data_IF_090258419331
#
_entry.id   IF_090258419331
#
_cell.length_a   1.000
_cell.length_b   1.000
_cell.length_c   1.000
_cell.angle_alpha   90.00
_cell.angle_beta   90.00
_cell.angle_gamma   90.00
#
_symmetry.space_group_name_H-M   'P 1'
#
loop_
_entity.id
_entity.type
_entity.pdbx_description
1 polymer ?
#
# COMPACT_ATOMS: atom_id res chain seq x y z
N UNK A 1 30.49 31.59 -46.91
CA UNK A 1 30.23 30.71 -45.45
C UNK A 1 31.55 30.90 -44.82
N UNK A 2 31.90 31.59 -43.48
CA UNK A 2 32.80 31.89 -43.59
C UNK A 2 33.25 30.87 -42.32
N UNK A 3 34.48 30.91 -41.76
CA UNK A 3 35.51 29.97 -41.07
C UNK A 3 34.96 30.01 -39.52
N UNK A 4 34.38 30.70 -38.86
CA UNK A 4 34.06 31.09 -37.90
C UNK A 4 32.96 30.25 -37.38
N UNK A 5 31.92 29.66 -37.88
CA UNK A 5 30.85 28.68 -37.76
C UNK A 5 31.73 27.64 -37.43
N UNK A 6 32.58 26.58 -38.01
CA UNK A 6 33.18 25.76 -38.03
C UNK A 6 34.35 25.31 -36.61
N UNK A 7 34.38 26.42 -35.57
CA UNK A 7 34.75 26.66 -34.67
C UNK A 7 34.25 26.50 -33.14
N UNK A 8 32.59 26.40 -33.51
CA UNK A 8 32.13 26.65 -32.46
C UNK A 8 31.00 24.92 -32.04
N UNK A 9 31.30 24.63 -33.67
CA UNK A 9 30.72 22.65 -33.24
C UNK A 9 31.80 22.11 -32.94
N UNK A 10 32.95 22.30 -32.79
CA UNK A 10 33.88 21.77 -31.94
C UNK A 10 34.21 21.62 -30.80
N UNK A 11 33.75 23.06 -29.78
CA UNK A 11 34.15 22.88 -28.27
C UNK A 11 32.59 22.67 -28.03
N UNK A 12 31.68 21.93 -28.11
CA UNK A 12 30.25 21.83 -27.70
C UNK A 12 30.21 20.11 -27.28
N UNK A 13 31.18 19.80 -28.26
CA UNK A 13 31.28 18.20 -28.33
C UNK A 13 32.12 17.66 -27.34
N UNK A 14 33.40 18.27 -27.08
CA UNK A 14 34.58 18.20 -26.33
C UNK A 14 34.34 17.99 -24.49
N UNK A 15 32.96 19.13 -24.43
CA UNK A 15 32.95 19.57 -22.98
C UNK A 15 31.97 18.04 -22.08
N UNK A 16 31.77 17.59 -23.13
CA UNK A 16 30.77 16.59 -22.27
C UNK A 16 31.60 14.48 -22.25
N UNK A 17 32.60 14.99 -22.54
CA UNK A 17 33.65 13.55 -22.33
C UNK A 17 34.28 13.83 -21.15
N UNK A 18 34.33 14.82 -20.41
CA UNK A 18 35.50 15.18 -19.07
C UNK A 18 34.09 15.55 -17.76
N UNK A 19 33.97 13.85 -17.41
CA UNK A 19 33.48 14.14 -15.55
C UNK A 19 33.03 12.70 -15.56
N UNK A 20 33.45 11.32 -16.21
CA UNK A 20 33.23 10.28 -15.22
C UNK A 20 34.48 9.91 -14.30
N UNK A 21 34.23 10.98 -13.60
CA UNK A 21 35.23 10.64 -12.05
C UNK A 21 34.69 9.03 -11.56
N UNK A 22 35.91 8.18 -12.01
CA UNK A 22 35.93 7.00 -11.54
C UNK A 22 35.33 6.73 -10.23
N UNK A 23 34.16 6.23 -10.03
CA UNK A 23 33.62 6.13 -8.73
C UNK A 23 34.70 5.50 -8.06
N UNK A 24 35.53 5.69 -6.87
CA UNK A 24 36.52 5.00 -6.41
C UNK A 24 36.34 3.91 -5.39
N UNK A 25 36.61 2.67 -5.36
CA UNK A 25 36.51 1.41 -4.31
C UNK A 25 36.74 1.61 -3.08
N UNK A 26 35.95 2.23 -2.44
CA UNK A 26 35.94 2.00 -0.48
C UNK A 26 36.16 1.18 0.00
N UNK A 27 36.12 -0.27 -0.16
CA UNK A 27 36.27 -1.72 0.41
C UNK A 27 36.12 -2.13 -0.92
N UNK A 28 36.66 -3.46 -0.15
CA UNK A 28 36.75 -4.76 -1.13
C UNK A 28 36.46 -5.88 0.15
N UNK A 29 35.45 -6.49 -0.11
CA UNK A 29 34.47 -7.93 0.85
C UNK A 29 34.77 -9.26 0.03
N UNK A 30 35.81 -9.98 0.64
CA UNK A 30 35.85 -11.14 -0.50
C UNK A 30 36.51 -11.00 -1.85
N UNK A 31 37.52 -9.93 -1.73
CA UNK A 31 37.74 -9.50 -3.07
C UNK A 31 37.02 -8.66 -4.36
N UNK A 32 34.97 -8.58 -3.81
CA UNK A 32 34.34 -7.77 -4.38
C UNK A 32 34.29 -6.51 -3.99
N UNK A 33 34.42 -5.78 -4.61
CA UNK A 33 34.71 -4.13 -4.88
C UNK A 33 33.13 -3.29 -4.43
N UNK A 34 33.56 -2.72 -3.40
CA UNK A 34 32.47 -1.69 -3.39
C UNK A 34 32.41 -0.55 -2.95
N UNK A 35 31.75 0.40 -4.16
CA UNK A 35 32.40 1.95 -4.78
C UNK A 35 31.67 3.05 -3.34
N UNK A 36 32.58 3.86 -3.22
CA UNK A 36 32.22 5.06 -2.64
C UNK A 36 30.48 5.71 -2.76
N UNK A 37 30.13 5.55 -4.02
CA UNK A 37 28.62 5.81 -4.34
C UNK A 37 27.95 5.39 -3.64
N UNK A 38 27.76 3.84 -3.38
CA UNK A 38 26.96 2.66 -3.56
C UNK A 38 27.15 2.65 -2.00
N UNK A 39 27.75 2.50 -0.90
CA UNK A 39 28.22 3.41 0.59
C UNK A 39 27.54 4.91 0.66
N UNK A 40 27.73 5.79 0.12
CA UNK A 40 27.18 7.48 0.22
C UNK A 40 25.69 6.93 0.19
N UNK A 41 24.91 6.36 -0.77
CA UNK A 41 23.74 5.84 -1.10
C UNK A 41 22.97 5.19 0.30
N UNK A 42 23.47 4.17 0.47
CA UNK A 42 23.25 3.19 1.73
C UNK A 42 23.19 4.20 3.13
N UNK A 43 24.45 4.91 3.59
CA UNK A 43 24.30 5.84 4.81
C UNK A 43 23.66 7.19 4.85
N UNK A 44 23.51 7.64 3.46
CA UNK A 44 22.55 8.97 3.47
C UNK A 44 20.71 8.34 3.61
N UNK A 45 20.46 7.28 2.62
CA UNK A 45 18.93 7.18 3.00
C UNK A 45 18.93 6.36 4.48
N UNK A 46 19.54 6.17 5.43
CA UNK A 46 19.63 5.67 6.80
C UNK A 46 20.03 6.47 7.33
N UNK A 47 19.97 7.76 7.13
CA UNK A 47 20.36 9.12 8.32
C UNK A 47 19.43 9.61 7.66
N UNK A 48 18.85 9.92 6.70
CA UNK A 48 17.56 10.80 6.74
C UNK A 48 16.49 10.33 7.85
N UNK A 49 16.71 9.19 7.48
CA UNK A 49 15.41 7.97 8.32
C UNK A 49 15.42 8.59 9.86
N UNK A 50 16.89 9.00 10.85
CA UNK A 50 16.93 9.18 11.61
C UNK A 50 16.34 10.60 12.42
N UNK A 51 15.44 11.41 11.84
CA UNK A 51 15.08 12.77 12.65
C UNK A 51 16.38 13.81 13.15
N UNK A 52 17.50 13.36 12.51
CA UNK A 52 18.43 14.49 12.91
C UNK A 52 19.69 14.17 14.22
N UNK A 53 19.30 13.04 14.35
CA UNK A 53 20.12 12.20 15.68
C UNK A 53 20.93 11.14 14.21
N UNK A 54 21.70 11.59 13.29
CA UNK A 54 22.38 10.98 12.15
C UNK A 54 23.53 10.16 13.06
N UNK A 55 24.08 9.02 12.22
CA UNK A 55 25.41 8.11 12.73
C UNK A 55 26.73 8.79 11.64
N UNK A 56 27.62 9.38 12.08
CA UNK A 56 28.63 9.33 11.17
C UNK A 56 29.23 8.08 11.20
N UNK A 57 30.29 8.38 9.68
CA UNK A 57 30.45 7.35 8.89
C UNK A 57 31.06 6.39 9.24
N UNK A 58 31.90 6.52 10.60
CA UNK A 58 32.35 5.77 11.03
C UNK A 58 31.59 4.99 12.48
N UNK A 59 30.94 5.19 12.74
CA UNK A 59 30.28 4.66 13.50
C UNK A 59 28.93 3.58 12.31
N UNK A 60 28.32 3.98 10.97
CA UNK A 60 27.49 3.41 10.47
C UNK A 60 28.90 2.13 9.74
N UNK A 61 29.80 2.12 9.42
CA UNK A 61 30.45 1.36 8.52
C UNK A 61 30.84 0.15 8.99
N UNK A 62 30.61 -0.37 10.32
CA UNK A 62 31.13 -1.60 10.36
C UNK A 62 29.71 -2.07 10.32
N UNK A 63 28.85 -1.27 10.78
CA UNK A 63 27.12 -2.36 10.04
C UNK A 63 26.79 -2.76 8.79
N UNK A 64 27.47 -1.96 7.88
CA UNK A 64 27.43 -1.91 6.16
C UNK A 64 28.24 -2.78 6.06
N UNK A 65 29.23 -3.22 6.38
CA UNK A 65 30.75 -4.42 6.58
C UNK A 65 29.57 -5.75 7.13
N UNK A 66 29.20 -5.67 8.20
CA UNK A 66 28.13 -6.93 8.53
C UNK A 66 27.37 -7.17 7.35
N UNK A 67 26.59 -6.14 6.79
CA UNK A 67 25.95 -6.87 5.68
C UNK A 67 26.16 -7.14 4.63
N UNK A 68 26.99 -6.49 4.18
CA UNK A 68 28.13 -7.09 3.17
C UNK A 68 28.71 -8.59 3.20
N UNK A 69 29.15 -8.69 4.13
CA UNK A 69 29.58 -10.01 4.94
C UNK A 69 28.23 -10.99 4.55
N UNK A 70 27.17 -11.13 4.87
CA UNK A 70 26.12 -11.02 4.80
C UNK A 70 25.58 -11.52 3.37
N UNK A 71 25.92 -10.69 2.29
CA UNK A 71 25.68 -10.90 0.87
C UNK A 71 26.59 -12.09 0.50
N UNK A 72 27.91 -11.93 0.84
CA UNK A 72 28.90 -12.66 0.60
C UNK A 72 28.56 -13.95 0.90
N UNK A 73 28.09 -14.48 2.09
CA UNK A 73 27.89 -16.09 2.76
C UNK A 73 26.51 -16.28 2.04
N UNK A 74 25.56 -15.24 1.58
CA UNK A 74 24.21 -15.83 0.45
C UNK A 74 24.76 -16.18 -0.82
N UNK A 75 25.87 -15.78 -1.62
CA UNK A 75 26.60 -16.21 -2.86
C UNK A 75 27.27 -17.15 -2.68
N UNK A 76 27.99 -17.33 -1.85
CA UNK A 76 28.67 -18.68 -1.12
C UNK A 76 27.76 -19.69 -1.25
N UNK A 77 26.66 -19.45 -0.13
CA UNK A 77 25.63 -20.56 -0.77
C UNK A 77 24.48 -20.73 -1.90
N UNK A 78 24.52 -19.64 -2.89
CA UNK A 78 24.08 -20.01 -4.26
C UNK A 78 22.81 -19.26 -4.03
N UNK A 79 21.95 -18.75 -3.05
CA UNK A 79 21.04 -17.79 -2.77
C UNK A 79 20.54 -16.98 -4.26
N UNK A 80 21.70 -16.20 -4.61
CA UNK A 80 22.00 -15.40 -6.12
C UNK A 80 21.18 -16.38 -7.23
N UNK A 81 21.17 -17.83 -7.16
CA UNK A 81 20.99 -18.56 -8.02
C UNK A 81 19.04 -19.06 -8.08
N UNK A 82 18.80 -18.50 -6.70
CA UNK A 82 17.04 -19.26 -6.62
C UNK A 82 16.70 -18.68 -7.52
N UNK A 83 15.41 -19.50 -8.11
CA UNK A 83 14.20 -18.97 -8.99
C UNK A 83 13.53 -18.07 -8.53
N UNK A 84 12.92 -18.57 -7.32
CA UNK A 84 12.09 -17.64 -6.65
C UNK A 84 12.62 -15.91 -6.07
N UNK A 85 13.63 -16.48 -6.10
CA UNK A 85 14.30 -14.68 -5.45
C UNK A 85 14.66 -13.98 -6.81
N UNK A 86 14.77 -14.63 -7.97
CA UNK A 86 15.33 -14.13 -8.89
C UNK A 86 13.92 -13.74 -9.87
N UNK A 87 12.69 -14.21 -9.84
CA UNK A 87 11.85 -14.17 -10.30
C UNK A 87 11.07 -12.66 -9.57
N UNK A 88 11.02 -12.94 -8.09
CA UNK A 88 10.59 -11.86 -7.14
C UNK A 88 11.45 -9.99 -7.78
N UNK A 89 12.61 -10.41 -7.85
CA UNK A 89 13.60 -9.35 -8.19
C UNK A 89 13.43 -8.78 -9.36
N UNK A 90 12.93 -9.81 -10.71
CA UNK A 90 12.56 -8.99 -12.15
C UNK A 90 11.35 -8.49 -11.81
N UNK A 91 10.39 -9.23 -11.49
CA UNK A 91 8.95 -8.60 -11.45
C UNK A 91 9.18 -7.04 -11.01
N UNK A 92 9.58 -7.04 -9.66
CA UNK A 92 9.63 -5.83 -8.90
C UNK A 92 10.77 -4.43 -9.75
N UNK A 93 11.73 -5.11 -10.49
CA UNK A 93 12.53 -4.35 -11.19
C UNK A 93 11.47 -3.62 -12.38
N UNK A 94 10.87 -4.92 -13.11
CA UNK A 94 9.75 -4.31 -14.10
C UNK A 94 9.29 -3.40 -14.23
N UNK A 95 8.27 -3.23 -12.72
CA UNK A 95 7.05 -2.55 -11.85
C UNK A 95 7.93 -0.88 -12.02
N UNK A 96 9.58 -1.06 -11.63
CA UNK A 96 10.07 -0.35 -11.03
C UNK A 96 10.46 0.86 -12.39
N UNK A 97 10.86 0.18 -13.31
CA UNK A 97 11.47 0.35 -14.56
C UNK A 97 10.00 0.88 -15.69
N UNK A 98 9.13 0.98 -15.22
CA UNK A 98 7.77 1.61 -16.13
C UNK A 98 8.18 3.10 -15.92
N UNK A 99 8.31 3.47 -15.15
CA UNK A 99 8.24 4.85 -14.71
C UNK A 99 9.51 5.48 -15.98
N UNK A 100 10.55 5.34 -16.00
CA UNK A 100 11.62 5.24 -17.31
C UNK A 100 10.99 4.92 -18.58
N UNK A 101 10.12 3.87 -18.59
CA UNK A 101 10.33 3.45 -20.10
C UNK A 101 8.81 4.00 -20.63
N UNK A 102 8.28 5.10 -20.23
CA UNK A 102 6.70 5.74 -20.33
C UNK A 102 7.38 7.39 -20.40
N UNK A 103 6.40 7.97 -21.31
CA UNK A 103 6.39 9.81 -21.41
C UNK A 103 4.94 10.11 -20.28
N UNK A 104 5.77 10.62 -18.79
CA UNK A 104 4.84 11.02 -18.30
C UNK A 104 3.99 12.30 -18.78
N UNK A 105 4.84 13.14 -19.24
CA UNK A 105 4.52 14.17 -20.44
C UNK A 105 2.72 13.99 -20.74
N UNK A 106 3.24 12.97 -21.66
CA UNK A 106 2.18 12.24 -22.41
C UNK A 106 0.75 12.17 -21.62
N UNK A 107 0.87 11.72 -20.66
CA UNK A 107 -0.98 11.31 -19.84
C UNK A 107 -1.02 12.96 -19.41
N UNK A 108 -0.52 13.10 -18.59
CA UNK A 108 -0.51 14.81 -18.17
C UNK A 108 -0.74 15.81 -19.54
N UNK A 109 -0.51 15.47 -20.47
CA UNK A 109 -0.83 16.40 -21.53
C UNK A 109 -2.13 15.96 -22.49
N UNK A 110 -2.61 14.58 -22.41
CA UNK A 110 -3.54 13.96 -22.52
C UNK A 110 -4.59 14.66 -21.81
N UNK A 111 -4.90 13.59 -20.29
CA UNK A 111 -5.54 14.83 -19.32
C UNK A 111 -5.82 16.30 -19.44
N UNK A 112 -5.00 17.21 -19.90
CA UNK A 112 -5.23 18.44 -19.93
C UNK A 112 -6.33 18.84 -21.51
N UNK A 113 -5.50 17.87 -22.35
CA UNK A 113 -6.42 18.09 -23.46
C UNK A 113 -7.94 17.87 -23.02
N UNK A 114 -8.24 16.42 -22.55
CA UNK A 114 -9.68 16.30 -22.17
C UNK A 114 -10.33 17.37 -21.51
N UNK A 115 -9.43 17.84 -19.98
CA UNK A 115 -10.47 19.01 -19.40
C UNK A 115 -10.63 20.10 -20.24
N UNK A 116 -9.45 20.65 -21.21
CA UNK A 116 -9.55 22.02 -22.19
C UNK A 116 -11.09 21.57 -23.42
N UNK A 117 -11.05 20.53 -23.55
CA UNK A 117 -12.25 20.03 -24.25
C UNK A 117 -13.98 20.49 -23.66
N UNK A 118 -13.95 19.19 -22.03
CA UNK A 118 -14.71 19.74 -21.51
C UNK A 118 -15.18 20.92 -20.89
N UNK A 119 -13.87 21.75 -20.31
CA UNK A 119 -14.56 23.14 -20.02
C UNK A 119 -14.72 24.31 -21.40
N UNK A 120 -14.43 23.82 -22.25
CA UNK A 120 -14.45 24.64 -23.60
C UNK A 120 -16.32 24.39 -24.42
N UNK A 121 -16.54 23.04 -23.73
CA UNK A 121 -18.06 22.65 -23.83
C UNK A 121 -18.56 23.26 -22.60
N UNK A 122 -18.88 22.50 -21.64
CA UNK A 122 -19.17 23.45 -20.50
C UNK A 122 -19.58 25.24 -20.25
N UNK A 123 -18.43 25.84 -20.71
CA UNK A 123 -18.37 26.91 -21.12
C UNK A 123 -18.46 27.70 -19.63
N UNK A 124 -18.47 29.13 -19.80
CA UNK A 124 -18.47 29.70 -18.06
C UNK A 124 -20.14 29.74 -17.79
N UNK A 125 -21.10 29.20 -18.67
CA UNK A 125 -22.34 28.99 -17.75
C UNK A 125 -22.24 27.71 -16.93
N UNK A 126 -21.26 27.01 -17.11
CA UNK A 126 -21.44 25.78 -16.09
C UNK A 126 -22.58 24.59 -15.95
N UNK A 127 -22.47 23.84 -14.86
CA UNK A 127 -23.71 22.94 -14.69
C UNK A 127 -24.87 23.69 -13.95
N UNK A 128 -26.12 23.79 -15.10
CA UNK A 128 -27.15 24.07 -14.31
C UNK A 128 -28.11 23.25 -13.60
N UNK A 129 -28.07 23.49 -11.94
CA UNK A 129 -29.22 22.29 -11.30
C UNK A 129 -30.68 23.04 -11.24
N UNK A 130 -31.33 22.16 -11.88
CA UNK A 130 -32.28 22.43 -12.72
C UNK A 130 -33.61 21.06 -12.25
N UNK A 131 -34.91 21.31 -12.18
CA UNK A 131 -36.48 20.74 -11.89
C UNK A 131 -37.20 21.15 -13.05
N UNK A 132 -37.82 20.14 -13.64
CA UNK A 132 -38.59 20.62 -14.53
C UNK A 132 -40.30 20.14 -14.44
N UNK A 133 -41.33 20.82 -14.54
CA UNK A 133 -42.64 19.46 -14.61
C UNK A 133 -42.67 19.59 -16.29
N UNK A 134 -43.62 18.48 -16.93
CA UNK A 134 -43.69 18.52 -18.49
C UNK A 134 -44.93 17.66 -18.45
N UNK A 135 -45.70 18.61 -19.40
CA UNK A 135 -46.75 18.15 -19.49
C UNK A 135 -46.79 17.46 -20.96
N UNK A 136 -46.65 16.37 -20.91
CA UNK A 136 -46.67 15.67 -21.99
C UNK A 136 -47.41 15.56 -23.41
N UNK A 137 -46.84 16.08 -24.68
CA UNK A 137 -47.76 15.87 -25.87
C UNK A 137 -47.02 15.52 -27.55
N UNK A 138 -47.16 15.05 -27.78
CA UNK A 138 -46.42 14.26 -29.34
C UNK A 138 -46.74 15.19 -30.14
N UNK A 139 -46.13 16.49 -30.77
CA UNK A 139 -46.82 17.59 -31.65
C UNK A 139 -47.34 17.17 -32.66
N UNK A 140 -46.95 16.05 -32.85
CA UNK A 140 -47.74 15.47 -34.60
C UNK A 140 -48.73 14.21 -34.33
N UNK A 141 -50.13 14.92 -34.63
CA UNK A 141 -51.37 14.14 -34.64
C UNK A 141 -52.61 13.90 -34.21
N UNK A 142 -52.03 14.67 -32.71
CA UNK A 142 -53.28 15.25 -31.98
C UNK A 142 -53.30 16.15 -31.28
N UNK A 143 -54.18 16.92 -32.46
CA UNK A 143 -54.35 18.70 -31.86
C UNK A 143 -55.02 18.66 -30.32
N UNK A 144 -55.86 17.84 -30.31
CA UNK A 144 -56.51 18.29 -28.78
C UNK A 144 -56.14 17.41 -27.41
N UNK A 145 -54.85 17.12 -27.76
CA UNK A 145 -53.96 16.11 -26.34
C UNK A 145 -52.77 17.71 -26.51
N UNK A 146 -52.40 18.35 -27.20
CA UNK A 146 -51.44 18.90 -27.70
C UNK A 146 -52.18 20.96 -26.94
N UNK A 147 -53.63 20.82 -26.94
CA UNK A 147 -54.13 21.90 -26.28
C UNK A 147 -54.16 21.48 -24.95
N UNK A 148 -54.94 20.24 -24.89
CA UNK A 148 -54.86 19.96 -23.17
C UNK A 148 -53.47 20.05 -22.44
N UNK A 149 -52.19 19.66 -23.05
CA UNK A 149 -51.41 19.72 -22.41
C UNK A 149 -50.65 21.18 -22.07
N UNK A 150 -51.01 22.55 -22.67
CA UNK A 150 -50.61 23.37 -22.63
C UNK A 150 -51.93 23.97 -21.49
N UNK A 151 -52.88 23.80 -21.85
CA UNK A 151 -54.24 24.33 -20.91
C UNK A 151 -53.36 23.42 -19.17
N UNK A 152 -52.65 22.19 -19.38
CA UNK A 152 -53.09 21.91 -17.74
C UNK A 152 -50.77 22.88 -17.19
N UNK A 153 -50.58 23.20 -18.23
CA UNK A 153 -49.34 23.55 -18.32
C UNK A 153 -49.33 25.27 -17.24
N UNK A 154 -50.35 25.78 -18.35
CA UNK A 154 -50.46 27.23 -18.00
C UNK A 154 -51.38 27.29 -16.74
N UNK A 155 -52.55 25.91 -16.29
CA UNK A 155 -53.01 26.12 -14.99
C UNK A 155 -52.05 25.86 -14.31
N UNK A 156 -50.81 24.74 -14.22
CA UNK A 156 -49.50 24.66 -12.88
C UNK A 156 -49.19 25.97 -13.13
N UNK A 157 -48.42 27.03 -13.51
CA UNK A 157 -48.09 28.26 -13.50
C UNK A 157 -48.92 29.04 -12.57
N UNK A 158 -50.16 29.07 -13.00
CA UNK A 158 -51.14 30.07 -12.01
C UNK A 158 -50.97 29.14 -10.64
N UNK A 159 -50.88 28.31 -10.20
CA UNK A 159 -51.27 27.81 -9.20
C UNK A 159 -49.54 27.90 -8.66
N UNK A 160 -48.77 27.88 -9.04
CA UNK A 160 -46.90 28.20 -8.66
C UNK A 160 -46.92 29.62 -8.55
N UNK A 161 -47.48 30.76 -8.99
CA UNK A 161 -48.24 32.06 -8.71
C UNK A 161 -48.79 31.92 -7.76
N UNK A 162 -49.63 31.11 -6.76
CA UNK A 162 -50.34 31.09 -5.69
C UNK A 162 -49.50 30.29 -4.76
N UNK A 163 -48.23 29.94 -4.59
CA UNK A 163 -47.48 29.70 -3.73
C UNK A 163 -47.63 28.40 -3.86
N UNK A 164 -47.86 27.40 -4.69
CA UNK A 164 -47.88 25.95 -4.82
C UNK A 164 -46.61 25.61 -4.94
N UNK A 165 -46.56 24.32 -4.86
CA UNK A 165 -44.71 23.87 -5.08
C UNK A 165 -44.78 23.08 -6.10
N UNK A 166 -44.15 22.62 -6.84
CA UNK A 166 -43.90 21.29 -7.63
C UNK A 166 -43.87 20.21 -7.43
N UNK A 167 -44.08 19.88 -5.97
CA UNK A 167 -44.46 18.42 -5.60
C UNK A 167 -46.08 18.60 -5.51
N UNK A 168 -46.76 19.69 -5.26
CA UNK A 168 -47.86 19.87 -5.14
C UNK A 168 -48.71 19.53 -6.69
N UNK A 169 -48.24 20.41 -7.57
CA UNK A 169 -48.70 19.86 -8.68
C UNK A 169 -48.55 19.01 -9.68
N UNK A 170 -47.24 18.01 -9.02
CA UNK A 170 -47.01 16.89 -9.72
C UNK A 170 -48.45 15.63 -8.61
N UNK A 171 -48.71 16.28 -7.76
CA UNK A 171 -49.74 15.06 -7.63
C UNK A 171 -50.69 15.94 -7.86
N UNK A 172 -51.44 16.90 -7.93
CA UNK A 172 -52.64 17.15 -8.50
C UNK A 172 -52.95 16.72 -9.74
N UNK A 173 -51.69 16.96 -10.39
CA UNK A 173 -51.85 16.37 -12.29
C UNK A 173 -51.43 15.01 -12.59
N UNK A 174 -51.06 14.37 -11.65
CA UNK A 174 -50.79 12.93 -11.71
C UNK A 174 -49.68 12.76 -12.64
N UNK A 175 -48.59 13.67 -12.85
CA UNK A 175 -47.47 13.84 -13.20
C UNK A 175 -46.23 13.03 -12.64
N UNK A 176 -45.31 12.44 -13.38
CA UNK A 176 -43.83 11.73 -13.16
C UNK A 176 -43.13 12.44 -11.43
N UNK A 177 -43.13 11.67 -10.65
CA UNK A 177 -42.19 12.51 -9.29
C UNK A 177 -41.36 12.81 -9.54
N UNK A 178 -39.93 11.57 -10.26
CA UNK A 178 -39.12 12.02 -10.56
C UNK A 178 -38.51 13.26 -11.35
N UNK A 179 -39.50 13.88 -12.29
CA UNK A 179 -39.20 14.95 -13.03
C UNK A 179 -38.64 16.31 -11.89
N UNK A 180 -39.31 16.18 -10.87
CA UNK A 180 -39.33 17.61 -9.80
C UNK A 180 -37.65 17.02 -8.63
N UNK A 181 -37.38 16.11 -8.96
CA UNK A 181 -36.15 16.14 -8.64
C UNK A 181 -35.09 16.79 -9.37
N UNK A 182 -33.86 17.59 -8.59
CA UNK A 182 -33.03 18.13 -9.18
C UNK A 182 -31.65 17.69 -10.11
N UNK A 183 -31.61 17.86 -11.06
CA UNK A 183 -30.79 17.01 -12.24
C UNK A 183 -29.56 18.69 -12.52
N UNK A 184 -28.38 18.30 -12.84
CA UNK A 184 -27.43 19.08 -13.45
C UNK A 184 -27.44 19.10 -14.75
N UNK A 185 -27.61 20.17 -15.90
CA UNK A 185 -27.09 20.29 -17.10
C UNK A 185 -26.36 20.93 -17.79
N UNK A 186 -25.88 20.73 -19.02
CA UNK A 186 -25.02 21.60 -19.65
C UNK A 186 -25.91 21.90 -21.14
N UNK A 187 -25.20 23.46 -21.65
CA UNK A 187 -25.44 23.43 -23.11
C UNK A 187 -25.15 22.56 -23.82
N UNK A 188 -26.09 21.93 -25.10
CA UNK A 188 -25.93 20.98 -25.76
C UNK A 188 -26.95 19.86 -25.42
N UNK A 189 -27.65 19.94 -24.43
CA UNK A 189 -27.17 18.04 -23.41
C UNK A 189 -28.98 17.93 -23.25
N UNK A 190 -29.51 18.95 -23.63
CA UNK A 190 -31.29 19.31 -23.72
C UNK A 190 -32.16 20.03 -25.12
N UNK A 191 -32.89 19.79 -25.60
CA UNK A 191 -33.63 20.65 -26.02
C UNK A 191 -33.45 22.09 -25.63
N UNK A 192 -33.63 22.73 -27.54
CA UNK A 192 -33.22 24.00 -27.69
C UNK A 192 -33.55 25.05 -26.94
N UNK A 193 -35.47 24.68 -26.97
CA UNK A 193 -36.63 25.49 -25.92
C UNK A 193 -36.42 25.59 -24.57
N UNK A 194 -35.57 24.24 -24.29
CA UNK A 194 -35.25 24.05 -22.77
C UNK A 194 -34.16 24.71 -22.04
N UNK A 195 -33.19 24.80 -22.87
CA UNK A 195 -31.67 25.30 -22.85
C UNK A 195 -32.26 26.74 -22.31
N UNK A 196 -32.94 27.59 -23.48
CA UNK A 196 -32.80 28.48 -23.87
C UNK A 196 -33.60 28.99 -22.63
N UNK A 197 -35.30 28.24 -22.08
CA UNK A 197 -35.38 28.78 -20.80
C UNK A 197 -34.72 28.53 -19.58
N UNK A 198 -34.21 27.58 -19.41
CA UNK A 198 -33.60 27.29 -18.26
C UNK A 198 -32.44 28.42 -18.25
N UNK A 199 -31.52 28.62 -19.08
CA UNK A 199 -30.34 29.56 -18.96
C UNK A 199 -30.91 31.25 -18.54
N UNK A 200 -31.89 31.44 -19.06
CA UNK A 200 -32.39 32.76 -19.05
C UNK A 200 -33.28 32.97 -17.42
N UNK A 201 -33.14 32.07 -16.44
CA UNK A 201 -33.82 32.21 -15.19
C UNK A 201 -32.60 33.21 -13.96
N UNK A 202 -33.02 33.30 -12.99
CA UNK A 202 -32.26 33.33 -12.01
C UNK A 202 -32.36 32.04 -11.23
N UNK A 203 -31.38 32.42 -10.08
CA UNK A 203 -31.35 31.33 -9.09
C UNK A 203 -32.60 30.83 -8.30
N UNK A 204 -33.68 30.05 -8.51
CA UNK A 204 -34.71 30.67 -7.59
C UNK A 204 -36.42 30.23 -8.49
N UNK A 205 -35.59 30.46 -9.50
CA UNK A 205 -36.82 31.25 -10.01
C UNK A 205 -37.56 30.14 -11.09
N UNK A 206 -38.55 30.14 -11.76
CA UNK A 206 -39.30 29.44 -12.65
C UNK A 206 -39.77 30.08 -14.15
N UNK A 207 -39.63 29.11 -15.42
CA UNK A 207 -40.16 29.59 -16.58
C UNK A 207 -41.74 29.86 -16.27
N UNK A 208 -42.01 30.68 -17.54
CA UNK A 208 -43.68 30.72 -17.71
C UNK A 208 -43.38 29.09 -18.94
N UNK A 209 -44.65 28.34 -18.92
CA UNK A 209 -44.99 27.66 -20.05
C UNK A 209 -44.25 27.53 -21.49
N UNK A 210 -43.56 26.61 -21.91
CA UNK A 210 -42.99 26.88 -23.07
C UNK A 210 -43.31 25.15 -23.72
N UNK A 211 -42.90 25.10 -24.71
CA UNK A 211 -43.22 24.29 -25.58
C UNK A 211 -41.90 23.08 -26.27
N UNK A 212 -41.98 22.56 -26.54
CA UNK A 212 -40.86 21.17 -26.79
C UNK A 212 -41.66 20.02 -27.79
N UNK A 213 -40.41 19.62 -28.55
CA UNK A 213 -41.01 18.44 -29.23
C UNK A 213 -41.53 17.04 -28.45
N UNK A 214 -41.90 17.21 -27.04
CA UNK A 214 -41.93 15.91 -26.09
C UNK A 214 -43.43 16.72 -25.35
N UNK A 215 -43.66 18.00 -25.43
CA UNK A 215 -44.70 18.79 -24.77
C UNK A 215 -44.29 20.46 -24.00
N UNK A 216 -45.24 20.57 -23.12
CA UNK A 216 -45.13 21.94 -22.37
C UNK A 216 -44.36 21.75 -20.92
N UNK A 217 -43.07 22.61 -21.09
CA UNK A 217 -42.49 22.46 -19.89
C UNK A 217 -42.46 24.00 -19.03
N UNK A 218 -42.32 23.64 -17.78
CA UNK A 218 -42.19 24.56 -16.76
C UNK A 218 -40.78 24.14 -16.12
N UNK A 219 -39.78 24.85 -16.39
CA UNK A 219 -38.38 24.43 -15.56
C UNK A 219 -37.93 25.50 -14.14
N UNK A 220 -37.68 24.99 -13.60
CA UNK A 220 -37.10 26.04 -12.59
C UNK A 220 -35.80 25.58 -12.00
N UNK A 221 -34.84 26.39 -12.02
CA UNK A 221 -33.70 26.82 -11.44
C UNK A 221 -33.01 26.69 -10.42
N UNK A 222 -32.09 26.07 -9.98
CA UNK A 222 -31.48 25.96 -8.63
C UNK A 222 -30.29 26.67 -8.44
N UNK A 223 -29.43 26.41 -9.22
CA UNK A 223 -28.17 27.07 -8.78
C UNK A 223 -27.10 26.71 -10.47
N UNK A 224 -26.26 27.61 -10.41
CA UNK A 224 -25.09 27.49 -10.77
C UNK A 224 -23.90 26.77 -10.28
N UNK A 225 -23.26 25.88 -11.05
CA UNK A 225 -22.13 25.25 -10.46
C UNK A 225 -21.01 25.33 -11.78
N UNK A 226 -19.72 26.34 -11.49
CA UNK A 226 -19.08 26.37 -12.60
C UNK A 226 -17.95 25.52 -12.90
N UNK A 227 -17.57 24.67 -13.75
CA UNK A 227 -16.63 23.96 -14.10
C UNK A 227 -15.15 24.10 -13.07
N UNK A 228 -14.64 23.19 -12.26
CA UNK A 228 -13.68 23.41 -11.78
C UNK A 228 -12.68 23.51 -12.63
N UNK A 229 -11.30 23.31 -11.54
CA UNK A 229 -9.96 23.89 -12.12
C UNK A 229 -9.46 22.34 -12.52
N UNK A 230 -8.28 22.47 -13.30
CA UNK A 230 -7.71 21.20 -13.95
C UNK A 230 -7.65 20.08 -12.83
N UNK A 231 -6.71 20.84 -11.54
CA UNK A 231 -6.32 20.01 -10.41
C UNK A 231 -7.42 19.28 -9.97
N UNK A 232 -8.22 19.39 -9.95
CA UNK A 232 -9.90 19.03 -9.33
C UNK A 232 -10.17 18.24 -10.04
N UNK A 233 -9.93 18.16 -11.22
CA UNK A 233 -10.65 17.35 -12.26
C UNK A 233 -9.11 16.39 -13.09
N UNK A 234 -8.18 16.38 -12.76
CA UNK A 234 -6.89 15.95 -12.79
C UNK A 234 -7.36 14.03 -12.26
N UNK A 235 -7.27 14.22 -11.30
CA UNK A 235 -7.17 12.58 -11.13
C UNK A 235 -8.22 11.58 -11.48
N UNK A 236 -9.26 12.04 -11.38
CA UNK A 236 -10.82 11.33 -12.03
C UNK A 236 -10.15 11.47 -13.92
N UNK A 237 -9.87 11.86 -14.56
CA UNK A 237 -9.46 12.04 -16.20
C UNK A 237 -8.42 11.28 -16.38
N UNK A 238 -7.08 11.14 -15.21
CA UNK A 238 -6.41 10.19 -15.01
C UNK A 238 -6.60 8.89 -14.90
N UNK A 239 -7.30 8.51 -14.06
CA UNK A 239 -8.52 7.33 -13.74
C UNK A 239 -9.14 6.62 -14.71
N UNK A 240 -9.74 7.62 -15.58
CA UNK A 240 -10.50 7.32 -16.50
C UNK A 240 -9.25 6.76 -17.53
N UNK A 241 -8.43 7.59 -18.16
CA UNK A 241 -7.18 7.20 -19.12
C UNK A 241 -6.25 6.01 -18.84
N UNK A 242 -6.59 5.73 -17.41
CA UNK A 242 -5.44 4.52 -16.97
C UNK A 242 -6.06 3.22 -17.42
N UNK A 243 -7.47 3.06 -17.58
CA UNK A 243 -8.54 2.33 -17.73
C UNK A 243 -8.80 1.95 -19.45
N UNK A 244 -8.40 3.16 -19.74
CA UNK A 244 -7.98 2.58 -21.25
C UNK A 244 -6.85 2.48 -21.98
N UNK A 245 -5.76 1.98 -21.12
CA UNK A 245 -4.76 1.90 -21.42
C UNK A 245 -3.57 3.00 -21.57
N UNK A 246 -4.09 4.04 -20.89
CA UNK A 246 -3.04 5.32 -22.07
C UNK A 246 -1.40 4.87 -21.64
N UNK A 247 -1.03 3.88 -20.61
CA UNK A 247 0.30 3.78 -20.57
C UNK A 247 1.10 3.27 -21.45
N UNK A 248 0.17 1.95 -22.18
CA UNK A 248 0.55 1.19 -23.63
C UNK A 248 0.98 2.55 -24.61
N UNK A 249 0.22 3.74 -24.76
CA UNK A 249 0.38 4.78 -25.61
C UNK A 249 1.95 5.53 -25.46
N UNK A 250 1.68 5.93 -24.26
CA UNK A 250 2.43 6.57 -23.12
C UNK A 250 4.19 6.03 -24.18
N UNK A 251 4.06 4.85 -23.29
CA UNK A 251 4.96 3.66 -23.84
C UNK A 251 5.56 3.39 -25.24
N UNK A 252 4.82 3.35 -26.12
CA UNK A 252 5.06 3.34 -27.40
C UNK A 252 5.33 4.58 -27.81
N UNK A 253 5.22 6.30 -27.13
CA UNK A 253 5.22 6.98 -27.81
C UNK A 253 7.58 7.20 -26.96
N UNK A 254 7.52 7.11 -25.71
CA UNK A 254 8.65 6.81 -25.57
C UNK A 254 9.34 6.15 -26.08
N UNK A 255 9.11 5.10 -26.99
CA UNK A 255 9.96 4.12 -28.04
C UNK A 255 10.38 5.18 -29.43
N UNK A 256 9.18 5.52 -29.60
CA UNK A 256 9.57 6.29 -31.07
C UNK A 256 10.56 7.45 -30.59
N UNK A 257 10.79 8.11 -29.69
CA UNK A 257 11.57 9.24 -29.24
C UNK A 257 13.10 8.49 -29.34
N UNK A 258 13.36 7.34 -28.34
CA UNK A 258 14.44 6.35 -28.35
C UNK A 258 14.61 6.48 -29.47
N UNK A 259 14.20 5.49 -30.34
CA UNK A 259 14.50 4.87 -31.64
C UNK A 259 15.25 6.56 -32.18
N UNK A 260 14.46 7.24 -32.08
CA UNK A 260 14.95 8.71 -32.96
C UNK A 260 16.43 8.99 -31.85
N UNK A 261 16.48 9.10 -30.82
CA UNK A 261 17.58 8.86 -29.80
C UNK A 261 18.87 7.94 -30.45
N UNK A 262 18.56 7.00 -30.76
CA UNK A 262 19.12 5.75 -31.42
C UNK A 262 19.85 5.89 -32.79
N UNK A 263 19.43 6.79 -33.37
CA UNK A 263 19.47 6.82 -34.80
C UNK A 263 18.87 6.11 -35.58
N UNK A 264 17.45 6.28 -35.27
CA UNK A 264 16.34 5.91 -36.38
C UNK A 264 16.19 4.58 -37.04
N UNK A 265 17.39 3.28 -36.50
CA UNK A 265 17.35 2.74 -37.24
C UNK A 265 16.78 1.18 -37.04
N UNK A 266 16.28 1.39 -35.74
CA UNK A 266 15.76 1.04 -34.71
C UNK A 266 13.92 0.79 -34.43
N UNK A 267 13.40 -0.23 -34.32
CA UNK A 267 12.00 -0.50 -33.68
C UNK A 267 11.90 0.34 -32.41
N UNK A 268 10.46 0.75 -31.96
CA UNK A 268 10.31 1.40 -30.90
C UNK A 268 10.56 0.91 -29.45
N UNK A 269 10.51 -0.84 -29.60
CA UNK A 269 9.87 -1.62 -28.67
C UNK A 269 11.61 -2.27 -28.74
N UNK A 270 12.37 -2.50 -29.53
CA UNK A 270 13.71 -2.38 -29.83
C UNK A 270 14.45 -1.16 -28.86
N UNK A 271 13.91 -0.04 -29.12
CA UNK A 271 14.65 0.91 -28.54
C UNK A 271 14.36 1.50 -27.33
N UNK A 272 13.31 0.48 -26.46
CA UNK A 272 13.09 0.92 -25.25
C UNK A 272 13.20 -0.60 -24.71
N UNK A 273 13.72 -1.71 -25.04
CA UNK A 273 14.44 -2.69 -24.79
C UNK A 273 16.03 -2.34 -24.84
N UNK A 274 16.32 -1.45 -25.17
CA UNK A 274 17.41 -1.10 -25.07
C UNK A 274 17.94 -0.45 -24.22
N UNK A 275 17.10 0.62 -23.77
CA UNK A 275 17.05 1.64 -22.83
C UNK A 275 16.87 0.82 -21.56
N UNK A 276 15.73 0.03 -21.42
CA UNK A 276 15.79 -0.73 -20.15
C UNK A 276 17.02 -1.52 -19.77
N UNK A 277 17.80 -2.05 -20.91
CA UNK A 277 19.14 -2.95 -20.55
C UNK A 277 20.05 -1.60 -20.11
N UNK A 278 20.06 -0.40 -20.11
CA UNK A 278 20.87 0.69 -19.57
C UNK A 278 20.51 1.54 -18.63
N UNK A 279 19.15 1.25 -17.64
CA UNK A 279 18.27 1.50 -16.53
C UNK A 279 19.75 2.04 -15.51
N UNK A 280 20.16 0.77 -14.78
CA UNK A 280 20.94 0.60 -13.58
C UNK A 280 22.53 1.46 -14.05
N UNK A 281 22.77 1.89 -15.11
CA UNK A 281 24.05 2.61 -15.26
C UNK A 281 23.91 3.72 -15.92
N UNK A 282 22.60 4.18 -16.48
CA UNK A 282 22.20 5.59 -17.45
C UNK A 282 21.50 6.60 -15.84
N UNK A 283 20.86 5.49 -15.00
CA UNK A 283 20.39 6.38 -13.82
C UNK A 283 20.61 6.03 -12.80
N UNK A 284 21.70 6.49 -12.21
CA UNK A 284 22.54 6.35 -10.82
C UNK A 284 21.71 5.40 -9.48
N UNK A 285 20.50 6.66 -9.72
CA UNK A 285 19.12 6.32 -8.40
C UNK A 285 18.83 4.90 -8.64
N UNK A 286 18.13 4.72 -9.88
CA UNK A 286 17.69 3.43 -10.15
C UNK A 286 18.77 2.51 -9.89
N UNK A 287 19.71 2.52 -10.22
CA UNK A 287 20.93 1.31 -10.14
C UNK A 287 21.01 1.27 -8.39
N UNK A 288 21.21 2.15 -8.04
CA UNK A 288 21.34 1.88 -6.15
C UNK A 288 20.01 1.47 -5.96
N UNK A 289 18.65 2.03 -6.01
CA UNK A 289 17.56 1.35 -5.66
C UNK A 289 17.95 -0.52 -5.86
N UNK A 290 17.94 -0.80 -7.39
CA UNK A 290 18.04 -1.86 -7.63
C UNK A 290 18.87 -3.01 -6.65
N UNK A 291 20.47 -2.23 -6.96
CA UNK A 291 21.06 -3.25 -6.08
C UNK A 291 20.69 -2.88 -4.63
N UNK A 292 19.83 -2.32 -3.71
CA UNK A 292 19.85 -2.02 -2.35
C UNK A 292 18.65 -3.31 -2.24
N UNK A 293 17.81 -3.36 -3.57
CA UNK A 293 16.37 -4.37 -3.50
C UNK A 293 16.87 -5.97 -3.51
N UNK A 294 17.92 -6.05 -4.39
CA UNK A 294 18.49 -7.15 -4.80
C UNK A 294 19.32 -8.05 -3.57
N UNK A 295 20.09 -7.05 -3.12
CA UNK A 295 20.93 -7.48 -1.94
C UNK A 295 20.20 -7.31 -0.66
N UNK A 296 18.96 -7.09 -0.16
CA UNK A 296 17.87 -6.72 0.72
C UNK A 296 17.35 -8.55 0.65
N UNK A 297 17.24 -8.75 -0.68
CA UNK A 297 16.63 -10.42 -0.80
C UNK A 297 17.29 -11.61 -0.55
N UNK A 298 18.72 -10.95 -1.09
CA UNK A 298 19.55 -12.20 -0.49
C UNK A 298 20.11 -12.04 0.89
N UNK A 299 20.09 -10.82 1.71
CA UNK A 299 20.30 -10.21 3.13
C UNK A 299 19.05 -11.35 3.96
N UNK A 300 17.52 -11.15 3.64
CA UNK A 300 16.58 -11.71 4.16
C UNK A 300 16.88 -13.51 3.93
N UNK A 301 17.12 -13.73 2.74
CA UNK A 301 17.36 -15.56 2.33
C UNK A 301 18.33 -15.81 3.33
N UNK A 302 19.41 -15.22 3.43
CA UNK A 302 20.66 -16.14 4.56
C UNK A 302 20.07 -15.83 5.66
N UNK A 303 19.74 -14.50 6.47
CA UNK A 303 19.86 -13.95 7.70
C UNK A 303 18.44 -15.34 7.85
N UNK A 304 17.26 -15.58 7.50
CA UNK A 304 15.68 -16.65 7.46
C UNK A 304 16.46 -17.99 7.94
N UNK A 305 17.64 -18.23 6.99
CA UNK A 305 18.14 -19.15 6.95
C UNK A 305 19.54 -19.54 7.70
N UNK A 306 20.06 -18.61 8.67
CA UNK A 306 21.40 -18.81 9.77
C UNK A 306 20.63 -18.86 10.76
N UNK A 307 19.83 -17.44 11.33
CA UNK A 307 19.64 -17.26 12.30
C UNK A 307 18.02 -17.43 12.76
N UNK A 308 17.21 -16.45 11.91
CA UNK A 308 15.72 -16.28 12.21
C UNK A 308 15.34 -18.01 11.99
N UNK A 309 14.69 -18.81 11.19
CA UNK A 309 14.49 -20.25 11.54
C UNK A 309 14.99 -20.58 12.62
N UNK A 310 16.29 -21.04 12.56
CA UNK A 310 16.70 -21.63 13.90
C UNK A 310 16.80 -20.97 15.53
N UNK A 311 16.30 -19.69 15.26
CA UNK A 311 16.19 -19.04 16.49
C UNK A 311 15.05 -19.31 17.07
N UNK A 312 13.51 -20.35 16.39
CA UNK A 312 12.40 -20.14 16.34
C UNK A 312 12.13 -21.84 16.66
N UNK A 313 13.33 -22.66 15.83
CA UNK A 313 13.14 -24.07 15.78
C UNK A 313 13.78 -25.07 16.72
N UNK A 314 15.06 -24.33 16.77
CA UNK A 314 16.16 -25.29 17.55
C UNK A 314 15.63 -25.69 18.99
N UNK A 315 14.80 -25.93 19.49
CA UNK A 315 14.67 -26.43 20.66
C UNK A 315 15.50 -26.77 21.45
N UNK A 316 16.22 -27.80 21.24
CA UNK A 316 17.54 -27.93 21.83
C UNK A 316 18.60 -26.47 22.13
N UNK A 317 18.46 -25.87 21.35
CA UNK A 317 19.51 -24.75 21.16
C UNK A 317 19.32 -23.67 22.33
N UNK A 318 17.48 -23.38 22.36
CA UNK A 318 16.57 -22.80 23.02
C UNK A 318 16.93 -23.46 24.51
N UNK A 319 16.92 -24.60 24.77
CA UNK A 319 16.84 -25.07 26.30
C UNK A 319 18.85 -24.38 26.59
N UNK A 320 18.96 -25.06 25.63
CA UNK A 320 20.77 -24.96 26.39
C UNK A 320 20.82 -23.61 27.05
N UNK A 321 20.42 -22.41 25.98
CA UNK A 321 20.44 -20.90 25.54
C UNK A 321 19.80 -20.40 27.42
N UNK A 322 18.70 -20.98 27.26
CA UNK A 322 17.79 -20.60 28.74
C UNK A 322 18.90 -21.22 29.60
N UNK A 323 19.05 -22.64 29.78
CA UNK A 323 20.02 -23.17 31.18
C UNK A 323 20.91 -22.03 31.26
N UNK A 324 21.72 -21.76 30.33
CA UNK A 324 23.08 -20.82 30.75
C UNK A 324 22.84 -19.56 31.37
N UNK A 325 21.33 -18.99 30.82
CA UNK A 325 21.44 -17.98 30.90
C UNK A 325 19.82 -17.09 31.98
N UNK A 326 19.63 -18.62 32.91
CA UNK A 326 18.73 -18.68 33.78
C UNK A 326 18.04 -17.55 34.37
N UNK A 327 19.37 -17.09 34.95
CA UNK A 327 19.66 -15.71 36.08
C UNK A 327 19.04 -14.39 35.59
N UNK A 328 18.98 -14.37 34.04
CA UNK A 328 18.45 -12.93 33.05
C UNK A 328 16.93 -13.51 33.29
N UNK A 329 16.14 -14.04 33.00
CA UNK A 329 15.29 -14.04 33.09
C UNK A 329 14.59 -14.44 34.14
N UNK A 330 13.33 -13.27 34.82
CA UNK A 330 12.66 -13.57 36.44
C UNK A 330 11.51 -13.05 35.71
N UNK A 331 10.27 -12.83 36.66
CA UNK A 331 8.97 -12.63 36.86
C UNK A 331 9.00 -11.94 37.85
N UNK A 332 8.18 -10.33 37.58
CA UNK A 332 8.18 -9.54 38.54
C UNK A 332 6.89 -9.86 39.46
N UNK A 333 6.18 -11.03 39.34
CA UNK A 333 5.30 -11.16 40.14
C UNK A 333 5.07 -12.96 40.16
N UNK A 334 4.69 -13.74 40.91
CA UNK A 334 3.95 -14.88 40.10
C UNK A 334 3.19 -15.23 39.31
N UNK A 335 3.63 -16.38 38.34
CA UNK A 335 2.44 -16.63 37.02
C UNK A 335 1.96 -17.82 37.18
N UNK A 336 1.06 -17.90 36.69
CA UNK A 336 0.08 -19.00 37.01
C UNK A 336 0.77 -19.65 35.19
N UNK A 337 1.07 -21.31 35.50
CA UNK A 337 1.62 -21.73 34.23
C UNK A 337 0.59 -22.90 34.03
N UNK A 338 -0.50 -22.99 32.88
CA UNK A 338 -1.64 -24.08 32.73
C UNK A 338 -1.95 -24.43 31.86
N UNK A 339 -3.38 -24.35 31.65
CA UNK A 339 -4.47 -24.68 30.95
C UNK A 339 -5.26 -24.01 31.51
N UNK A 340 -6.36 -23.02 30.52
CA UNK A 340 -7.02 -22.58 30.78
C UNK A 340 -7.95 -23.40 29.58
N UNK A 341 -9.59 -23.65 30.40
CA UNK A 341 -10.24 -24.73 29.79
C UNK A 341 -11.98 -24.36 29.96
N UNK A 342 -12.82 -23.96 28.74
CA UNK A 342 -13.95 -23.72 28.64
C UNK A 342 -14.36 -25.38 27.94
N UNK A 343 -15.91 -25.88 28.65
CA UNK A 343 -16.27 -26.56 28.26
C UNK A 343 -18.09 -26.46 28.27
N UNK A 344 -18.74 -27.51 26.98
CA UNK A 344 -20.17 -27.57 26.91
C UNK A 344 -20.86 -28.57 28.78
N UNK A 345 -20.30 -28.98 29.05
CA UNK A 345 -20.96 -29.83 30.19
C UNK A 345 -19.73 -29.82 31.19
N UNK A 346 -19.81 -30.36 32.54
CA UNK A 346 -19.09 -30.95 33.67
C UNK A 346 -18.48 -31.56 33.33
N UNK A 347 -18.77 -32.90 32.77
CA UNK A 347 -18.67 -34.20 32.53
C UNK A 347 -17.37 -34.07 31.53
N UNK A 348 -17.70 -33.32 31.01
CA UNK A 348 -16.38 -33.32 29.34
C UNK A 348 -14.90 -32.00 30.23
N UNK A 349 -15.09 -31.28 31.52
CA UNK A 349 -14.49 -30.74 31.70
C UNK A 349 -13.56 -31.63 32.88
N UNK A 350 -14.38 -32.42 33.74
CA UNK A 350 -13.49 -33.82 34.83
C UNK A 350 -12.83 -34.78 33.84
N UNK A 351 -13.34 -34.77 32.36
CA UNK A 351 -12.49 -35.58 31.93
C UNK A 351 -11.12 -34.98 31.28
N UNK A 352 -11.05 -33.65 30.79
CA UNK A 352 -9.99 -33.14 30.82
C UNK A 352 -9.09 -32.76 32.16
N UNK A 353 -9.41 -32.65 33.32
CA UNK A 353 -8.88 -32.17 34.33
C UNK A 353 -8.15 -33.80 34.50
N UNK A 354 -9.14 -34.51 34.80
CA UNK A 354 -8.26 -36.51 34.51
C UNK A 354 -7.13 -36.79 34.03
N UNK A 355 -7.45 -36.19 32.32
CA UNK A 355 -5.75 -36.18 31.07
C UNK A 355 -4.93 -35.58 32.25
N UNK A 356 -4.72 -34.50 32.24
CA UNK A 356 -4.02 -33.22 32.04
C UNK A 356 -3.51 -33.21 33.94
N UNK A 357 -3.98 -33.81 34.93
CA UNK A 357 -3.55 -34.10 36.36
C UNK A 357 -2.55 -34.80 36.78
N UNK A 358 -1.25 -34.20 37.34
CA UNK A 358 -0.09 -34.59 37.44
C UNK A 358 1.43 -34.61 36.29
N UNK A 359 0.43 -34.17 34.96
CA UNK A 359 1.36 -33.75 34.27
C UNK A 359 1.93 -32.57 33.66
N UNK A 360 3.17 -31.97 33.24
CA UNK A 360 3.96 -31.13 33.33
C UNK A 360 2.74 -30.09 32.01
N UNK A 361 2.88 -28.96 32.49
CA UNK A 361 2.11 -28.38 31.23
C UNK A 361 2.57 -28.25 29.44
N UNK A 362 3.98 -28.38 29.15
CA UNK A 362 4.55 -28.55 28.57
C UNK A 362 4.20 -30.29 27.27
N UNK A 363 3.29 -31.17 28.49
CA UNK A 363 2.80 -32.36 27.71
C UNK A 363 1.14 -32.05 27.85
N UNK A 364 0.28 -31.32 27.88
CA UNK A 364 -0.54 -31.01 28.18
C UNK A 364 -0.97 -31.56 26.65
N UNK A 365 -0.71 -30.40 25.66
CA UNK A 365 -1.27 -30.73 24.45
C UNK A 365 -1.10 -32.29 23.96
N UNK A 366 -0.26 -33.02 24.17
CA UNK A 366 -0.27 -34.38 23.57
C UNK A 366 -1.29 -35.07 24.56
N UNK A 367 -1.07 -34.54 25.87
CA UNK A 367 -1.90 -35.68 26.61
C UNK A 367 -3.49 -35.13 26.14
N UNK A 368 -3.92 -34.03 25.59
CA UNK A 368 -5.18 -33.98 25.30
C UNK A 368 -5.60 -34.33 23.73
N UNK A 369 -4.25 -34.70 22.79
CA UNK A 369 -4.68 -35.12 21.82
C UNK A 369 -5.24 -36.83 21.74
N UNK A 370 -3.89 -37.72 22.81
CA UNK A 370 -4.12 -38.70 22.99
C UNK A 370 -4.99 -39.15 24.27
N UNK A 371 -5.30 -38.18 24.69
CA UNK A 371 -6.45 -39.26 25.82
C UNK A 371 -7.90 -38.81 25.91
N UNK A 372 -8.09 -38.02 25.06
CA UNK A 372 -9.79 -37.75 24.49
C UNK A 372 -10.26 -37.80 23.51
N UNK A 373 -11.57 -37.75 23.45
CA UNK A 373 -12.04 -38.27 22.17
C UNK A 373 -12.40 -36.83 21.21
N UNK A 374 -12.50 -37.19 19.72
CA UNK A 374 -12.47 -36.33 18.86
C UNK A 374 -13.97 -35.45 19.56
N UNK A 375 -15.13 -35.72 19.99
CA UNK A 375 -15.80 -35.01 20.20
C UNK A 375 -15.56 -34.06 22.07
N UNK A 376 -15.33 -34.33 23.15
CA UNK A 376 -14.53 -33.95 23.94
C UNK A 376 -13.85 -32.93 23.71
N UNK A 377 -12.88 -33.05 22.41
CA UNK A 377 -12.47 -31.90 21.98
C UNK A 377 -13.14 -30.47 20.98
N UNK A 378 -13.56 -31.34 20.37
CA UNK A 378 -14.74 -30.29 19.48
C UNK A 378 -15.58 -29.41 20.86
N UNK A 379 -16.06 -29.99 21.60
CA UNK A 379 -17.12 -29.43 22.40
C UNK A 379 -16.27 -28.95 23.64
N UNK A 380 -14.91 -28.45 23.29
CA UNK A 380 -14.05 -27.89 24.65
C UNK A 380 -13.28 -26.59 23.92
N UNK A 381 -12.84 -25.59 25.15
CA UNK A 381 -11.68 -24.99 24.13
C UNK A 381 -10.92 -24.95 25.59
N UNK A 382 -9.49 -25.64 24.94
CA UNK A 382 -8.31 -25.22 25.52
C UNK A 382 -7.34 -24.24 25.48
N UNK A 383 -6.70 -23.05 26.68
CA UNK A 383 -5.87 -22.37 26.44
C UNK A 383 -4.74 -22.91 26.98
N UNK A 384 -3.42 -23.09 26.52
CA UNK A 384 -2.00 -23.41 27.47
C UNK A 384 -1.73 -22.19 27.12
N UNK A 385 -1.27 -21.66 28.43
CA UNK A 385 0.00 -20.56 28.37
C UNK A 385 0.75 -20.00 30.13
N UNK A 386 1.20 -18.93 30.33
CA UNK A 386 1.54 -18.38 31.42
C UNK A 386 1.15 -16.85 31.48
N UNK A 387 0.60 -16.90 32.20
CA UNK A 387 -0.26 -15.84 32.92
C UNK A 387 0.14 -15.17 34.02
N UNK A 388 0.30 -13.63 33.99
CA UNK A 388 0.17 -13.12 34.98
C UNK A 388 -0.94 -12.48 35.76
N UNK A 389 -1.08 -11.88 36.82
CA UNK A 389 -1.98 -11.01 37.01
C UNK A 389 -2.37 -9.96 36.01
N UNK A 390 -3.29 -9.69 35.22
CA UNK A 390 -4.28 -8.68 34.71
C UNK A 390 -4.23 -9.98 33.32
N UNK A 391 -3.30 -10.62 33.05
CA UNK A 391 -2.89 -11.27 31.74
C UNK A 391 -4.97 -12.07 31.22
N UNK A 392 -5.62 -12.07 32.23
CA UNK A 392 -6.80 -12.63 32.04
C UNK A 392 -7.67 -13.39 33.22
N UNK A 393 -8.96 -12.32 32.81
CA UNK A 393 -10.03 -12.38 34.05
C UNK A 393 -10.39 -13.55 34.60
N UNK A 394 -10.10 -14.80 34.02
CA UNK A 394 -10.65 -15.81 34.69
C UNK A 394 -9.40 -16.58 35.41
N UNK A 395 -8.21 -16.37 34.70
CA UNK A 395 -7.44 -17.05 35.68
C UNK A 395 -6.93 -15.78 37.07
N UNK A 396 -7.16 -14.49 36.91
CA UNK A 396 -7.19 -13.55 37.81
C UNK A 396 -8.26 -14.64 39.08
N UNK A 397 -9.51 -14.56 38.58
CA UNK A 397 -10.63 -15.20 39.61
C UNK A 397 -10.12 -16.60 39.87
N UNK A 398 -9.95 -17.35 39.50
CA UNK A 398 -9.60 -18.76 39.39
C UNK A 398 -8.22 -19.31 39.85
N UNK A 399 -7.58 -18.75 39.82
CA UNK A 399 -5.84 -18.86 40.39
C UNK A 399 -5.46 -17.63 41.60
N UNK A 400 -5.85 -16.35 41.18
CA UNK A 400 -5.37 -15.43 42.35
C UNK A 400 -6.24 -14.93 42.98
N UNK A 401 -7.46 -15.66 42.96
CA UNK A 401 -8.17 -15.09 43.92
C UNK A 401 -8.84 -13.17 43.51
N UNK A 402 -8.87 -13.22 41.78
CA UNK A 402 -8.91 -11.57 41.86
C UNK A 402 -9.45 -11.10 40.45
N UNK A 403 -10.67 -10.11 40.79
CA UNK A 403 -12.01 -9.51 40.07
C UNK A 403 -12.92 -11.01 39.52
N UNK A 404 -13.82 -10.52 38.78
CA UNK A 404 -15.22 -11.44 38.80
C UNK A 404 -15.25 -12.76 37.86
N UNK A 405 -14.10 -12.54 37.07
CA UNK A 405 -13.82 -13.26 36.32
C UNK A 405 -14.15 -12.67 34.53
N UNK A 406 -14.17 -13.50 33.83
CA UNK A 406 -14.46 -12.63 31.84
C UNK A 406 -15.99 -13.20 31.66
N UNK A 407 -16.40 -13.26 30.45
CA UNK A 407 -17.14 -12.92 29.68
C UNK A 407 -17.05 -15.02 29.21
N UNK A 408 -18.11 -15.78 29.61
CA UNK A 408 -18.28 -17.12 29.08
C UNK A 408 -18.17 -17.34 27.08
N UNK A 409 -17.59 -18.12 26.93
CA UNK A 409 -17.82 -18.71 25.44
C UNK A 409 -18.81 -18.77 25.16
N UNK A 410 -19.51 -18.22 23.57
CA UNK A 410 -20.58 -18.92 23.02
C UNK A 410 -20.94 -20.52 23.27
N UNK A 411 -22.03 -20.81 23.77
CA UNK A 411 -21.73 -21.65 23.67
C UNK A 411 -21.03 -23.07 24.93
N UNK A 412 -20.26 -22.91 25.34
CA UNK A 412 -19.61 -23.45 26.52
C UNK A 412 -20.06 -22.61 28.10
N UNK A 413 -20.72 -23.55 29.14
CA UNK A 413 -20.98 -22.83 30.09
C UNK A 413 -20.05 -22.91 31.54
N UNK A 414 -19.04 -23.97 31.22
CA UNK A 414 -18.28 -24.20 32.10
C UNK A 414 -16.75 -23.93 31.73
N UNK A 415 -16.12 -23.22 32.91
CA UNK A 415 -14.52 -22.76 32.68
C UNK A 415 -14.09 -23.52 33.83
N UNK A 416 -12.33 -23.25 33.95
CA UNK A 416 -11.56 -23.99 34.81
C UNK A 416 -10.01 -23.93 34.11
N UNK A 417 -9.23 -23.92 35.68
CA UNK A 417 -8.17 -24.22 35.10
C UNK A 417 -7.41 -26.00 35.66
N UNK A 418 -6.25 -25.88 35.02
CA UNK A 418 -5.20 -26.71 35.93
C UNK A 418 -3.79 -26.84 35.35
N UNK A 419 -2.94 -26.82 36.44
CA UNK A 419 -1.75 -26.34 36.31
C UNK A 419 -1.17 -25.78 38.00
N UNK A 420 -0.11 -24.67 37.64
CA UNK A 420 0.13 -24.52 39.23
C UNK A 420 0.93 -23.12 38.67
N UNK A 421 1.30 -22.29 40.06
CA UNK A 421 1.75 -21.20 39.76
C UNK A 421 3.24 -21.05 40.50
N UNK A 422 4.61 -20.74 39.73
CA UNK A 422 5.51 -20.78 39.56
C UNK A 422 5.65 -18.79 39.29
N UNK A 423 7.23 -18.99 40.41
CA UNK A 423 7.57 -17.53 40.97
C UNK A 423 8.38 -17.51 39.96
N UNK A 424 9.13 -18.43 39.33
CA UNK A 424 10.13 -18.22 38.14
C UNK A 424 10.08 -18.97 36.68
N UNK A 425 10.74 -18.65 35.49
CA UNK A 425 10.60 -19.59 34.53
C UNK A 425 11.33 -20.43 35.05
N UNK A 426 10.88 -21.32 34.95
CA UNK A 426 11.80 -22.88 34.78
C UNK A 426 12.03 -23.77 33.41
N UNK A 427 11.41 -23.24 32.60
CA UNK A 427 11.85 -23.43 30.69
C UNK A 427 11.38 -22.27 29.93
N UNK A 428 12.67 -22.49 28.77
CA UNK A 428 12.58 -20.99 28.02
C UNK A 428 10.92 -21.41 27.30
N UNK A 429 10.28 -22.08 27.37
CA UNK A 429 8.61 -21.93 26.82
C UNK A 429 8.18 -20.99 28.35
N UNK A 430 8.06 -20.89 28.96
CA UNK A 430 7.72 -20.05 30.31
C UNK A 430 8.31 -18.42 29.76
N UNK A 431 9.18 -18.31 29.06
CA UNK A 431 9.25 -17.00 28.50
C UNK A 431 9.58 -16.74 27.12
N UNK A 432 9.32 -17.36 26.39
CA UNK A 432 9.11 -17.97 25.02
C UNK A 432 10.02 -16.89 23.87
N UNK A 433 8.81 -16.30 23.77
CA UNK A 433 9.48 -14.36 23.29
C UNK A 433 10.67 -14.09 23.44
N UNK A 434 11.31 -13.86 25.04
CA UNK A 434 12.58 -12.98 25.23
C UNK A 434 13.35 -14.09 25.07
N UNK A 435 13.24 -15.49 25.45
CA UNK A 435 14.50 -16.82 24.88
C UNK A 435 14.76 -16.27 23.66
N UNK A 436 13.82 -16.62 22.62
CA UNK A 436 13.86 -16.39 21.03
C UNK A 436 14.72 -15.02 20.33
N UNK A 437 14.46 -14.21 21.55
CA UNK A 437 14.69 -12.94 20.80
C UNK A 437 15.84 -12.82 21.56
N UNK A 438 16.57 -13.28 22.56
CA UNK A 438 18.47 -13.24 23.39
C UNK A 438 18.42 -14.16 22.42
N UNK A 439 18.42 -15.26 22.21
CA UNK A 439 18.43 -16.58 21.27
C UNK A 439 19.37 -16.33 19.94
N UNK A 440 18.16 -15.36 19.30
CA UNK A 440 18.73 -14.97 17.88
C UNK A 440 19.94 -13.57 17.52
N UNK A 441 20.02 -12.98 18.97
CA UNK A 441 20.80 -12.17 18.92
C UNK A 441 22.50 -12.86 19.18
N UNK A 442 22.23 -13.78 19.56
CA UNK A 442 23.35 -14.44 20.14
C UNK A 442 23.59 -15.36 18.62
N UNK A 443 23.05 -15.74 18.05
CA UNK A 443 23.22 -16.68 17.16
C UNK A 443 24.08 -15.56 15.69
N UNK A 444 23.33 -14.50 15.96
CA UNK A 444 23.35 -13.71 14.83
C UNK A 444 25.04 -12.79 15.56
N UNK A 445 25.25 -12.31 17.00
CA UNK A 445 26.56 -12.32 16.72
C UNK A 445 27.55 -13.23 16.88
N UNK A 446 27.31 -14.70 17.27
CA UNK A 446 28.22 -15.69 16.78
C UNK A 446 28.43 -15.71 15.16
N UNK A 447 27.50 -15.89 14.10
CA UNK A 447 27.42 -16.01 12.77
C UNK A 447 28.69 -14.89 12.45
N UNK A 448 28.18 -13.60 12.49
CA UNK A 448 29.36 -12.37 12.40
C UNK A 448 30.32 -12.66 12.68
N UNK A 449 31.03 -12.97 13.69
CA UNK A 449 32.27 -13.71 14.37
C UNK A 449 32.48 -14.43 13.42
N UNK A 450 32.21 -15.34 13.06
CA UNK A 450 32.35 -16.17 11.93
C UNK A 450 32.95 -15.71 10.32
N UNK A 451 31.77 -15.08 9.85
CA UNK A 451 32.26 -14.16 8.74
C UNK A 451 33.00 -13.32 8.52
N UNK A 452 33.49 -12.58 9.60
CA UNK A 452 34.70 -11.44 9.91
C UNK A 452 36.00 -12.70 9.75
N UNK A 453 36.08 -13.23 10.09
CA UNK A 453 36.84 -14.96 9.74
C UNK A 453 37.28 -15.56 8.62
N UNK A 454 36.10 -15.26 8.08
CA UNK A 454 36.15 -16.58 6.75
C UNK A 454 36.49 -15.23 5.63
N UNK A 455 36.12 -13.99 5.62
CA UNK A 455 36.01 -12.87 4.22
C UNK A 455 36.76 -11.96 5.29
N UNK A 456 37.71 -12.03 3.90
CA UNK A 456 38.61 -10.81 4.06
C UNK A 456 38.11 -9.31 4.03
N UNK A 457 38.04 -8.37 4.57
CA UNK A 457 37.13 -7.09 4.14
C UNK A 457 38.85 -6.07 4.23
N UNK A 458 39.01 -5.16 3.46
CA UNK A 458 40.09 -4.14 3.28
C UNK A 458 39.22 -2.87 2.83
N UNK A 459 39.68 -1.60 3.41
CA UNK A 459 38.92 -0.59 3.47
C UNK A 459 39.85 0.49 3.14
N UNK A 460 39.48 1.94 2.33
CA UNK A 460 40.45 2.12 1.88
C UNK A 460 40.24 2.86 2.74
N UNK A 461 40.76 4.08 3.88
CA UNK A 461 41.06 4.92 4.72
C UNK A 461 40.79 6.36 3.92
N UNK A 462 41.75 6.52 2.72
CA UNK A 462 41.44 7.67 2.11
C UNK A 462 39.84 8.06 1.88
N UNK A 463 39.36 7.26 0.81
CA UNK A 463 38.35 7.14 0.08
C UNK A 463 37.13 6.74 1.10
N UNK A 464 37.24 6.99 2.16
CA UNK A 464 36.46 6.86 3.10
C UNK A 464 36.10 8.46 3.96
N UNK A 465 37.49 9.04 3.95
CA UNK A 465 37.41 10.28 4.49
C UNK A 465 36.42 11.04 3.39
N UNK A 466 36.41 10.73 2.04
CA UNK A 466 35.98 11.44 0.67
C UNK A 466 33.85 11.22 1.22
N UNK A 467 34.02 10.70 1.83
CA UNK A 467 32.28 10.19 2.06
C UNK A 467 31.58 11.24 1.99
N UNK A 468 30.64 11.79 1.28
CA UNK A 468 29.62 12.95 1.19
C UNK A 468 30.66 14.46 0.90
N UNK A 469 32.07 13.81 0.82
CA UNK A 469 33.13 15.26 0.52
C UNK A 469 33.55 15.07 -0.65
N UNK A 470 33.72 15.31 -1.63
CA UNK A 470 34.54 15.25 -2.71
C UNK A 470 34.96 16.02 -3.21
N UNK A 471 35.65 16.95 -2.70
CA UNK A 471 36.55 17.88 -2.60
C UNK A 471 38.09 17.42 -3.15
#
# INVERSE_FOLDING_TARGET
MSLKHLLVLSVLSASSVLAQVADPVLMKVNGTPVYRSEFEYAFNKNNDNLNGKGQTVEDYLPMYIDFKLKIEEAKAMRLDTVSSLLEEYRKDRDQLAESYLIDPDYIDNEAYRIYAKDSATIGKDGFLKVAHLLFMARQKGDDAAVRLAKERADSAYVMLGEGKTFSDIVGFFGLNPQSVEPFEIIRGQVYAEFEQAAYALADGEYSSPFESPVGFHIVKRFSVRPFGSFEEYKPAIVSMLEKMDIKSEARMRKGVELAKEFGGNISPEEALAREDSLLETKYPEFGNLMREYYEGLLFFAVSTSKVWNRASEDEPGLNKFFKKNAKKYKFDTPRFRGALVWTKSQENMDSIKAVLQGRKADEYKSAIEAGLSADSIRTARVELGVYAVGDNAWVDKLVFSQGEGGKMRMGLSHVDVVGTVIDKPETYKDVKGNVINDYQKYLEEKWLKSLRKKYKVVVDQEVLKTVNNHD
#
